data_IF_788518020676
#
_entry.id   IF_788518020676
#
_cell.length_a   1.000
_cell.length_b   1.000
_cell.length_c   1.000
_cell.angle_alpha   90.00
_cell.angle_beta   90.00
_cell.angle_gamma   90.00
#
_symmetry.space_group_name_H-M   'P 1'
#
loop_
_entity.id
_entity.type
_entity.pdbx_description
1 polymer ?
#
# COMPACT_ATOMS: atom_id res chain seq x y z
N UNK A 1 -4.82 -25.32 -8.14
CA UNK A 1 -5.36 -24.76 -6.52
C UNK A 1 -6.26 -23.18 -6.95
N UNK A 2 -6.80 -22.99 -5.99
CA UNK A 2 -6.67 -21.45 -6.10
C UNK A 2 -5.61 -20.78 -6.24
N UNK A 3 -6.10 -19.52 -6.99
CA UNK A 3 -5.15 -18.13 -6.91
C UNK A 3 -5.42 -16.61 -5.87
N UNK A 4 -4.92 -16.25 -5.22
CA UNK A 4 -4.76 -15.36 -4.11
C UNK A 4 -4.16 -13.87 -5.08
N UNK A 5 -5.34 -12.76 -4.78
CA UNK A 5 -4.59 -12.07 -5.49
C UNK A 5 -4.81 -10.58 -4.40
N UNK A 6 -3.38 -9.94 -4.32
CA UNK A 6 -3.28 -8.86 -3.64
C UNK A 6 -3.00 -7.74 -4.65
N UNK A 7 -4.13 -6.65 -5.11
CA UNK A 7 -3.83 -5.56 -6.10
C UNK A 7 -4.00 -4.14 -5.52
N UNK A 8 -3.34 -3.52 -5.63
CA UNK A 8 -3.20 -1.79 -5.51
C UNK A 8 -2.75 -1.09 -6.78
N UNK A 9 -3.15 0.25 -6.48
CA UNK A 9 -2.67 1.55 -7.71
C UNK A 9 -2.92 2.51 -6.72
N UNK A 10 -1.36 3.50 -6.53
CA UNK A 10 -1.36 4.22 -5.85
C UNK A 10 -0.20 5.14 -6.49
N UNK A 11 -0.83 6.66 -6.34
CA UNK A 11 0.38 7.66 -7.26
C UNK A 11 0.98 8.54 -5.74
N UNK A 12 2.36 8.66 -6.05
CA UNK A 12 3.46 8.81 -4.89
C UNK A 12 3.76 10.04 -5.06
N UNK A 13 3.60 11.33 -4.78
CA UNK A 13 4.10 12.90 -5.67
C UNK A 13 5.55 12.97 -5.10
N UNK A 14 6.02 13.35 -5.95
CA UNK A 14 7.76 13.86 -5.52
C UNK A 14 8.10 15.64 -5.98
N UNK A 15 9.21 15.29 -4.92
CA UNK A 15 9.33 16.61 -5.04
C UNK A 15 10.25 17.55 -6.23
N UNK A 16 10.80 16.28 -6.87
CA UNK A 16 11.51 16.63 -7.92
C UNK A 16 11.91 15.70 -8.94
N UNK A 17 12.14 15.70 -10.39
CA UNK A 17 12.32 14.76 -11.14
C UNK A 17 13.69 14.06 -10.49
N UNK A 18 14.68 14.43 -10.06
CA UNK A 18 15.70 13.92 -9.32
C UNK A 18 15.21 12.92 -8.07
N UNK A 19 14.66 13.54 -7.57
CA UNK A 19 14.05 12.61 -6.41
C UNK A 19 13.16 11.27 -6.73
N UNK A 20 12.42 11.56 -7.86
CA UNK A 20 11.49 10.28 -8.67
C UNK A 20 12.49 9.42 -9.47
N UNK A 21 13.82 10.01 -9.90
CA UNK A 21 14.77 8.68 -10.45
C UNK A 21 15.58 8.30 -9.25
N UNK A 22 16.21 8.65 -7.85
CA UNK A 22 16.63 8.25 -6.80
C UNK A 22 15.06 7.22 -6.43
N UNK A 23 14.35 7.18 -5.95
CA UNK A 23 13.15 6.84 -5.49
C UNK A 23 12.76 5.38 -6.31
N UNK A 24 13.34 5.20 -7.32
CA UNK A 24 13.23 4.04 -8.50
C UNK A 24 14.72 3.34 -8.46
N UNK A 25 15.74 3.87 -8.51
CA UNK A 25 16.96 3.62 -7.86
C UNK A 25 17.33 2.79 -6.79
N UNK A 26 16.65 3.10 -5.48
CA UNK A 26 16.26 2.53 -4.34
C UNK A 26 15.82 1.70 -4.53
N UNK A 27 14.35 1.76 -4.89
CA UNK A 27 13.46 0.52 -5.27
C UNK A 27 14.55 -0.67 -6.17
N UNK A 28 15.51 -0.80 -6.92
CA UNK A 28 16.04 -1.17 -7.48
C UNK A 28 17.45 -2.05 -6.68
N UNK A 29 17.67 -1.23 -6.27
CA UNK A 29 18.72 -1.41 -4.89
C UNK A 29 17.88 -2.95 -4.11
N UNK A 30 16.64 -2.60 -3.37
CA UNK A 30 16.21 -3.11 -2.52
C UNK A 30 15.73 -4.54 -3.42
N UNK A 31 15.38 -4.34 -4.46
CA UNK A 31 15.36 -5.94 -5.47
C UNK A 31 16.08 -6.99 -5.83
N UNK A 32 17.83 -6.15 -5.93
CA UNK A 32 19.00 -6.86 -6.57
C UNK A 32 19.38 -7.31 -4.72
N UNK A 33 18.85 -7.04 -3.95
CA UNK A 33 19.22 -7.49 -2.93
C UNK A 33 18.36 -8.64 -2.11
N UNK A 34 17.21 -8.60 -2.50
CA UNK A 34 16.28 -9.64 -2.54
C UNK A 34 16.67 -11.12 -3.29
N UNK A 35 16.70 -10.60 -4.76
CA UNK A 35 17.17 -11.64 -5.36
C UNK A 35 18.22 -12.43 -5.35
N UNK A 36 19.25 -11.76 -4.36
CA UNK A 36 20.22 -12.40 -4.30
C UNK A 36 20.28 -13.65 -2.50
N UNK A 37 18.72 -13.83 -2.17
CA UNK A 37 18.52 -14.68 -1.49
C UNK A 37 17.07 -15.07 -2.21
N UNK A 38 17.18 -15.18 -3.30
CA UNK A 38 16.72 -16.49 -3.95
C UNK A 38 14.87 -15.95 -4.01
N UNK A 39 14.47 -15.28 -3.74
CA UNK A 39 12.99 -14.43 -4.48
C UNK A 39 12.70 -13.59 -5.69
N UNK A 40 12.20 -14.12 -6.51
CA UNK A 40 11.78 -13.70 -7.61
C UNK A 40 11.23 -12.39 -7.66
N UNK A 41 10.54 -12.10 -6.31
CA UNK A 41 9.66 -10.84 -6.47
C UNK A 41 9.84 -10.02 -5.07
N UNK A 42 11.07 -9.81 -4.50
CA UNK A 42 11.14 -9.63 -2.85
C UNK A 42 10.07 -8.36 -2.76
N UNK A 43 10.24 -7.58 -3.57
CA UNK A 43 9.51 -6.06 -3.29
C UNK A 43 7.85 -6.78 -3.30
N UNK A 44 6.95 -7.55 -4.38
CA UNK A 44 5.66 -7.83 -4.44
C UNK A 44 5.37 -6.84 -5.06
N UNK A 45 6.01 -5.98 -5.87
CA UNK A 45 5.37 -4.39 -6.38
C UNK A 45 6.31 -4.26 -7.32
N UNK A 46 5.66 -3.44 -8.48
CA UNK A 46 6.18 -2.51 -9.91
C UNK A 46 6.20 -0.47 -9.09
N UNK A 47 7.01 0.06 -9.36
CA UNK A 47 6.99 1.63 -9.90
C UNK A 47 7.88 1.96 -11.16
N UNK A 48 7.14 3.00 -11.19
CA UNK A 48 7.13 3.42 -12.53
C UNK A 48 7.22 5.02 -12.81
N UNK A 49 7.86 5.94 -13.26
CA UNK A 49 7.36 7.67 -13.47
C UNK A 49 5.99 7.42 -14.10
N UNK A 50 5.14 8.14 -14.01
CA UNK A 50 3.90 8.13 -14.20
C UNK A 50 3.56 9.51 -15.52
N UNK A 51 3.69 10.84 -14.73
CA UNK A 51 3.60 12.09 -15.27
C UNK A 51 3.82 13.36 -14.25
N UNK A 52 3.72 14.11 -15.11
CA UNK A 52 4.05 15.54 -13.92
C UNK A 52 2.38 15.89 -13.73
N UNK A 53 2.13 16.20 -12.03
CA UNK A 53 0.79 16.77 -11.54
C UNK A 53 0.65 18.25 -12.19
N UNK A 54 -0.43 18.61 -11.34
CA UNK A 54 -1.29 19.76 -11.85
C UNK A 54 -0.30 20.61 -11.68
N UNK A 55 0.54 21.17 -10.71
CA UNK A 55 1.85 21.90 -10.10
C UNK A 55 3.01 21.46 -10.83
N UNK A 56 2.75 20.76 -11.75
CA UNK A 56 4.48 20.27 -12.38
C UNK A 56 5.45 19.67 -11.72
N UNK A 57 4.51 18.49 -10.57
CA UNK A 57 5.64 18.02 -9.86
C UNK A 57 5.71 16.48 -10.08
N UNK A 58 6.47 15.49 -10.01
CA UNK A 58 7.14 14.29 -10.34
C UNK A 58 5.89 12.94 -9.87
N UNK A 59 5.08 12.40 -10.65
CA UNK A 59 4.76 11.29 -9.47
C UNK A 59 5.25 9.82 -10.19
N UNK A 60 5.34 9.20 -9.18
CA UNK A 60 5.77 7.93 -9.54
C UNK A 60 4.39 7.08 -8.97
N UNK A 61 4.22 6.28 -10.21
CA UNK A 61 3.05 5.41 -9.75
C UNK A 61 3.58 3.51 -9.59
N UNK A 62 2.50 3.50 -8.40
CA UNK A 62 3.69 2.20 -7.57
C UNK A 62 2.28 1.06 -7.71
N UNK A 63 2.37 0.06 -8.08
CA UNK A 63 1.44 -1.17 -8.42
C UNK A 63 1.43 -2.41 -8.54
N UNK A 64 0.83 -3.51 -8.09
CA UNK A 64 0.87 -4.63 -8.46
C UNK A 64 -0.49 -5.50 -8.50
N UNK A 65 -0.36 -7.03 -8.80
CA UNK A 65 -1.43 -7.46 -9.29
C UNK A 65 -1.91 -8.63 -8.43
N UNK A 66 -0.36 -9.09 -7.53
CA UNK A 66 -0.14 -9.61 -6.48
C UNK A 66 0.64 -9.59 -5.47
N UNK A 67 1.06 -8.42 -4.65
CA UNK A 67 1.75 -7.72 -3.95
C UNK A 67 1.87 -7.82 -2.71
N UNK A 68 2.70 -7.26 -1.99
CA UNK A 68 2.74 -6.38 -0.32
C UNK A 68 2.36 -5.46 0.43
N UNK A 69 1.24 -4.64 0.42
CA UNK A 69 0.49 -3.81 0.99
C UNK A 69 1.72 -2.65 1.81
N UNK A 70 2.29 -3.61 2.73
CA UNK A 70 3.51 -3.85 3.76
C UNK A 70 5.00 -3.01 3.44
N UNK A 71 5.42 -3.46 2.13
CA UNK A 71 6.96 -3.09 1.20
C UNK A 71 6.41 -1.87 0.53
N UNK A 72 5.08 -1.82 -0.01
CA UNK A 72 4.71 -1.03 -0.43
C UNK A 72 5.08 0.61 0.44
N UNK A 73 4.62 0.35 1.33
CA UNK A 73 4.25 1.72 2.78
C UNK A 73 5.55 1.61 3.04
N UNK A 74 6.54 0.48 3.27
CA UNK A 74 7.92 0.71 3.90
C UNK A 74 8.93 1.32 2.99
N UNK A 75 8.55 1.37 1.64
CA UNK A 75 9.26 2.07 0.63
C UNK A 75 8.70 3.81 0.60
N UNK A 76 7.43 3.85 0.55
CA UNK A 76 6.77 5.22 0.77
C UNK A 76 7.26 5.94 2.17
N UNK A 77 7.72 4.80 3.50
CA UNK A 77 8.10 5.68 4.15
C UNK A 77 9.69 5.97 4.58
N UNK A 78 10.22 4.87 3.81
CA UNK A 78 12.11 5.37 3.05
C UNK A 78 11.85 6.56 2.51
N UNK A 79 10.94 6.66 1.32
CA UNK A 79 11.38 7.94 0.55
C UNK A 79 10.87 9.56 1.22
N UNK A 80 9.59 9.26 2.24
CA UNK A 80 9.08 10.69 3.07
C UNK A 80 10.67 11.09 3.54
N UNK A 81 11.16 9.61 4.86
CA UNK A 81 12.29 9.97 5.28
C UNK A 81 13.72 10.77 4.82
N UNK A 82 14.06 10.26 3.43
CA UNK A 82 15.06 10.43 2.68
C UNK A 82 14.26 12.34 2.08
N UNK A 83 12.91 12.75 2.50
CA UNK A 83 12.54 14.09 1.26
C UNK A 83 12.17 13.71 0.31
N UNK A 84 11.85 12.87 -0.47
CA UNK A 84 12.17 12.42 -1.70
C UNK A 84 10.76 12.84 -2.46
N UNK A 85 9.54 12.67 -1.29
CA UNK A 85 7.82 12.95 -1.51
C UNK A 85 7.56 14.18 -1.22
N UNK A 86 6.61 14.91 -1.77
CA UNK A 86 6.08 16.30 -1.35
C UNK A 86 4.99 15.59 0.39
N UNK A 87 5.19 16.33 0.82
CA UNK A 87 4.88 17.09 2.27
C UNK A 87 3.53 16.85 1.99
N UNK A 88 2.20 15.92 2.92
CA UNK A 88 0.79 16.09 2.92
C UNK A 88 0.58 14.18 3.41
N UNK A 89 -0.93 14.06 3.09
CA UNK A 89 -0.85 12.82 3.63
C UNK A 89 -1.52 12.37 2.32
N UNK A 90 -0.79 10.78 2.08
CA UNK A 90 -0.41 9.50 1.41
C UNK A 90 -1.61 8.48 1.71
N UNK A 91 -2.47 8.00 0.68
CA UNK A 91 -3.54 6.98 0.95
C UNK A 91 -3.14 5.66 -0.20
N UNK A 92 -2.45 4.36 0.33
CA UNK A 92 -2.52 3.47 -0.05
C UNK A 92 -3.92 2.48 0.14
N UNK A 93 -4.28 2.14 -1.20
CA UNK A 93 -6.03 1.53 -0.49
C UNK A 93 -5.72 -0.14 -1.53
N UNK A 94 -5.96 -1.07 -0.97
CA UNK A 94 -5.80 -2.30 -1.50
C UNK A 94 -7.04 -3.45 -1.69
N UNK A 95 -7.00 -4.34 -2.35
CA UNK A 95 -8.13 -5.34 -2.08
C UNK A 95 -7.44 -6.51 -2.32
N UNK A 96 -8.29 -7.51 -1.84
CA UNK A 96 -7.63 -9.21 -1.88
C UNK A 96 -8.70 -9.56 -2.95
N UNK A 97 -8.40 -10.56 -3.88
CA UNK A 97 -9.13 -11.21 -4.50
C UNK A 97 -8.85 -12.86 -4.75
N UNK A 98 -9.74 -13.76 -5.24
CA UNK A 98 -9.28 -15.51 -4.92
C UNK A 98 -9.81 -15.63 -6.42
N UNK A 99 -9.38 -16.26 -7.33
CA UNK A 99 -10.20 -16.82 -8.59
C UNK A 99 -10.77 -18.09 -8.19
N UNK A 100 -11.49 -18.49 -7.17
CA UNK A 100 -12.32 -19.49 -6.98
C UNK A 100 -13.28 -18.37 -5.39
N UNK A 101 -14.17 -19.10 -5.14
CA UNK A 101 -15.41 -19.02 -4.23
C UNK A 101 -14.74 -19.48 -2.91
N UNK A 102 -13.96 -18.40 -2.25
CA UNK A 102 -12.81 -18.80 -0.71
C UNK A 102 -13.35 -18.05 0.41
N UNK A 103 -14.12 -18.88 2.03
CA UNK A 103 -14.46 -17.42 2.53
C UNK A 103 -13.32 -16.26 2.77
N UNK A 104 -12.09 -16.96 3.21
CA UNK A 104 -11.12 -16.20 2.97
C UNK A 104 -10.51 -15.70 2.25
N UNK A 105 -11.07 -15.33 0.90
CA UNK A 105 -10.23 -15.00 -0.23
C UNK A 105 -11.02 -13.81 -0.88
N UNK A 106 -11.35 -12.97 0.39
CA UNK A 106 -11.69 -11.62 -0.23
C UNK A 106 -11.14 -11.09 0.88
N UNK A 107 -11.42 -9.33 0.63
CA UNK A 107 -11.07 -8.71 1.96
C UNK A 107 -10.14 -7.23 1.32
N UNK A 108 -9.34 -6.85 1.90
CA UNK A 108 -8.59 -5.27 1.46
C UNK A 108 -8.47 -4.55 2.48
N UNK A 109 -8.04 -3.75 2.45
CA UNK A 109 -7.84 -2.31 3.55
C UNK A 109 -7.00 -1.30 2.54
N UNK A 110 -6.99 -0.33 3.51
CA UNK A 110 -6.29 0.98 3.75
C UNK A 110 -4.67 1.67 4.66
N UNK A 111 -4.27 2.05 4.01
CA UNK A 111 -3.33 2.75 5.02
C UNK A 111 -2.68 4.07 4.17
N UNK A 112 -2.90 5.23 5.83
CA UNK A 112 -2.48 6.69 5.64
C UNK A 112 -1.26 6.74 6.38
N UNK A 113 -0.29 7.63 5.02
CA UNK A 113 1.10 8.13 5.62
C UNK A 113 1.06 9.13 5.70
N UNK A 114 1.72 9.90 6.91
CA UNK A 114 2.18 11.24 6.71
C UNK A 114 3.80 11.30 5.96
N UNK A 115 3.63 11.84 4.66
CA UNK A 115 4.74 11.94 3.45
C UNK A 115 6.18 12.96 4.36
N UNK A 116 5.57 13.86 5.03
CA UNK A 116 6.46 14.86 5.58
C UNK A 116 7.30 13.70 6.92
N UNK A 117 6.72 12.92 7.57
CA UNK A 117 7.41 12.56 8.71
C UNK A 117 7.90 11.11 7.99
N UNK A 118 6.82 9.68 7.38
CA UNK A 118 6.66 8.63 6.84
C UNK A 118 5.96 7.85 7.90
N UNK A 119 5.27 8.61 9.07
CA UNK A 119 4.30 8.05 9.91
C UNK A 119 3.39 7.06 9.71
N UNK A 120 2.76 6.19 9.81
CA UNK A 120 1.39 5.65 9.49
C UNK A 120 0.48 6.29 9.84
N UNK A 121 -0.18 7.08 9.96
CA UNK A 121 -1.67 7.97 10.79
C UNK A 121 -2.47 7.11 11.12
N UNK A 122 -2.89 6.37 9.87
CA UNK A 122 -4.15 5.13 9.86
C UNK A 122 -3.66 4.22 9.44
N UNK A 123 -4.44 2.85 9.45
CA UNK A 123 -4.55 1.89 9.02
C UNK A 123 -5.86 1.33 9.21
N UNK A 124 -6.56 0.89 8.14
CA UNK A 124 -7.78 -0.14 8.70
C UNK A 124 -7.39 -1.21 7.64
N UNK A 125 -7.67 -2.70 8.35
CA UNK A 125 -7.90 -4.00 7.80
C UNK A 125 -9.22 -4.47 7.92
N UNK A 126 -9.70 -4.60 6.27
CA UNK A 126 -11.48 -4.61 5.91
C UNK A 126 -12.45 -5.64 6.65
N UNK A 127 -11.53 -7.01 6.81
CA UNK A 127 -11.75 -8.39 7.71
C UNK A 127 -11.61 -8.20 9.17
N UNK A 128 -11.31 -7.52 9.50
CA UNK A 128 -10.90 -7.06 11.23
C UNK A 128 -12.18 -5.64 11.54
N UNK A 129 -12.46 -4.92 10.29
CA UNK A 129 -13.24 -3.89 10.79
C UNK A 129 -14.53 -4.37 10.59
N UNK A 130 -14.97 -5.50 9.84
CA UNK A 130 -16.21 -6.01 9.57
C UNK A 130 -16.53 -7.04 10.77
N UNK A 131 -15.50 -7.71 11.76
CA UNK A 131 -15.67 -8.58 12.54
C UNK A 131 -15.93 -7.48 13.36
N UNK A 132 -15.12 -7.04 14.03
CA UNK A 132 -15.71 -6.03 15.44
C UNK A 132 -17.25 -4.87 15.23
N UNK A 133 -17.22 -4.61 13.85
CA UNK A 133 -18.57 -4.05 13.66
C UNK A 133 -19.64 -4.99 13.68
N UNK A 134 -19.44 -5.97 13.63
CA UNK A 134 -20.78 -7.47 13.60
C UNK A 134 -20.75 -7.83 14.64
N UNK A 135 -19.68 -8.31 15.49
CA UNK A 135 -19.84 -7.91 17.03
C UNK A 135 -20.45 -6.67 17.87
N UNK A 136 -20.12 -5.98 17.75
CA UNK A 136 -20.54 -4.77 18.25
C UNK A 136 -22.16 -4.13 18.20
N UNK A 137 -22.30 -4.84 16.62
CA UNK A 137 -23.75 -4.74 16.41
C UNK A 137 -24.88 -5.72 16.99
N UNK A 138 -24.12 -7.14 17.66
CA UNK A 138 -25.23 -7.55 18.09
C UNK A 138 -25.08 -7.61 19.55
N UNK A 139 -24.44 -7.07 20.07
CA UNK A 139 -24.59 -6.49 21.32
C UNK A 139 -25.87 -5.86 21.92
N UNK A 140 -25.33 -4.48 21.10
CA UNK A 140 -26.68 -3.77 21.02
C UNK A 140 -28.29 -4.33 20.84
N UNK A 141 -28.28 -5.14 19.91
CA UNK A 141 -29.83 -6.01 20.10
C UNK A 141 -29.83 -6.53 21.20
N UNK A 142 -29.30 -7.18 22.16
CA UNK A 142 -29.15 -7.43 23.17
C UNK A 142 -29.96 -7.11 24.17
N UNK A 143 -29.03 -6.23 24.12
CA UNK A 143 -29.31 -4.72 25.37
C UNK A 143 -30.62 -3.95 24.85
N UNK A 144 -31.19 -4.09 23.88
CA UNK A 144 -32.39 -3.54 23.69
C UNK A 144 -33.59 -4.21 23.35
N UNK A 145 -33.73 -5.55 23.37
CA UNK A 145 -34.35 -6.41 24.23
C UNK A 145 -35.05 -6.59 25.55
N UNK A 146 -34.82 -5.85 26.31
CA UNK A 146 -35.16 -5.91 28.00
C UNK A 146 -36.31 -5.17 28.19
#
# INVERSE_FOLDING_TARGET
>A
MAEYFTRFSARLPMTSESAAHEALLALEGRRKAGEAHGDPNPEGFEAAYDHLDAAGRPVVWLHSRAGSPDNVVAFVQDCAERGLTEPGLWTLIWSFDCSRPRLDGYGGGACIVDLATGAIVERIDLNHWASVQTGRLRATERDGSS
#
